data_IF_357826037652
#
_entry.id   IF_357826037652
#
_cell.length_a   1.000
_cell.length_b   1.000
_cell.length_c   1.000
_cell.angle_alpha   90.00
_cell.angle_beta   90.00
_cell.angle_gamma   90.00
#
_symmetry.space_group_name_H-M   'P 1'
#
loop_
_entity.id
_entity.type
_entity.pdbx_description
1 polymer ?
#
# COMPACT_ATOMS: atom_id res chain seq x y z
N UNK A 1 19.55 25.63 4.38
CA UNK A 1 18.77 24.76 4.50
C UNK A 1 18.52 24.05 2.87
N UNK A 2 18.55 23.03 2.57
CA UNK A 2 18.84 22.48 1.42
C UNK A 2 17.44 22.89 0.58
N UNK A 3 18.29 23.15 -0.53
CA UNK A 3 16.73 23.76 -1.75
C UNK A 3 16.04 22.54 -1.83
N UNK A 4 15.03 22.93 -1.82
CA UNK A 4 13.49 21.70 -1.81
C UNK A 4 13.78 21.78 -3.45
N UNK A 5 13.63 20.57 -4.05
CA UNK A 5 13.75 20.18 -5.20
C UNK A 5 12.38 20.67 -6.30
N UNK A 6 12.44 20.97 -7.66
CA UNK A 6 11.10 21.40 -8.51
C UNK A 6 10.03 20.68 -8.00
N UNK A 7 9.94 19.38 -7.72
CA UNK A 7 9.08 18.20 -7.69
C UNK A 7 8.25 18.39 -6.13
N UNK A 8 9.47 18.47 -5.03
CA UNK A 8 9.08 19.23 -3.67
C UNK A 8 8.17 19.83 -3.44
N UNK A 9 8.30 21.29 -4.91
CA UNK A 9 7.60 22.36 -4.11
C UNK A 9 6.03 22.32 -4.74
N UNK A 10 6.22 21.34 -6.01
CA UNK A 10 4.86 20.93 -6.44
C UNK A 10 4.50 20.10 -5.71
N UNK A 11 4.37 19.13 -5.60
CA UNK A 11 3.68 18.37 -3.80
C UNK A 11 3.49 19.76 -2.75
N UNK A 12 4.63 20.40 -2.38
CA UNK A 12 4.08 21.33 -1.13
C UNK A 12 2.91 22.23 -1.36
N UNK A 13 2.58 22.32 -2.74
CA UNK A 13 1.83 23.68 -3.32
C UNK A 13 0.34 22.68 -3.35
N UNK A 14 0.54 21.62 -3.65
CA UNK A 14 -1.18 20.62 -3.85
C UNK A 14 -1.47 20.58 -2.40
N UNK A 15 -0.31 20.20 -1.90
CA UNK A 15 -0.58 19.94 0.06
C UNK A 15 -1.23 21.21 0.55
N UNK A 16 -0.25 22.34 0.38
CA UNK A 16 -1.60 23.70 1.12
C UNK A 16 -2.06 24.25 0.38
N UNK A 17 -2.73 24.14 -0.95
CA UNK A 17 -3.57 24.50 -1.42
C UNK A 17 -4.85 23.79 -1.61
N UNK A 18 -5.07 22.68 -0.73
CA UNK A 18 -6.24 20.93 -0.62
C UNK A 18 -6.07 21.07 0.89
N UNK A 19 -5.13 20.63 1.46
CA UNK A 19 -5.17 19.99 2.87
C UNK A 19 -5.05 18.50 2.66
N UNK A 20 -5.23 18.02 1.64
CA UNK A 20 -4.93 16.83 0.97
C UNK A 20 -4.67 16.60 -0.43
N UNK A 21 -3.81 15.68 -0.30
CA UNK A 21 -3.65 14.39 -1.74
C UNK A 21 -4.11 13.32 -2.02
N UNK A 22 -4.50 13.21 -3.40
CA UNK A 22 -4.93 12.13 -4.43
C UNK A 22 -4.01 11.55 -4.59
N UNK A 23 -3.90 10.20 -5.15
CA UNK A 23 -2.71 9.13 -5.14
C UNK A 23 -3.26 8.16 -5.85
N UNK A 24 -2.67 7.75 -6.88
CA UNK A 24 -2.77 6.64 -7.94
C UNK A 24 -1.88 5.88 -8.19
N UNK A 25 -1.45 4.89 -9.50
CA UNK A 25 -0.84 4.68 -10.07
C UNK A 25 0.42 5.47 -10.87
N UNK A 26 -0.46 6.79 -11.31
CA UNK A 26 0.41 7.83 -12.29
C UNK A 26 0.20 9.17 -11.50
N UNK A 27 1.28 9.83 -11.50
CA UNK A 27 1.10 11.50 -11.79
C UNK A 27 1.96 11.54 -10.66
N UNK A 28 1.84 13.29 -10.15
CA UNK A 28 2.79 14.12 -9.40
C UNK A 28 2.55 13.32 -8.25
N UNK A 29 2.36 12.36 -7.72
CA UNK A 29 1.35 11.82 -6.50
C UNK A 29 2.26 10.61 -6.04
N UNK A 30 2.93 10.10 -8.08
CA UNK A 30 2.50 8.41 -8.06
C UNK A 30 3.47 7.70 -6.55
N UNK A 31 5.12 8.65 -6.38
CA UNK A 31 5.82 8.40 -5.83
C UNK A 31 5.02 7.46 -4.02
N UNK A 32 3.83 8.12 -3.85
CA UNK A 32 2.82 7.72 -2.40
C UNK A 32 2.80 6.48 -2.77
N UNK A 33 2.51 5.86 -3.76
CA UNK A 33 1.33 4.77 -4.53
C UNK A 33 2.50 3.48 -4.32
N UNK A 34 2.37 1.76 -3.86
CA UNK A 34 2.99 1.11 -3.88
C UNK A 34 3.59 0.85 -5.09
N UNK A 35 2.82 0.64 -5.95
CA UNK A 35 3.23 0.71 -7.88
C UNK A 35 4.55 1.55 -8.37
N UNK A 36 4.98 2.64 -7.35
CA UNK A 36 6.01 3.02 -7.63
C UNK A 36 7.26 2.97 -8.09
N UNK A 37 8.33 2.79 -8.83
CA UNK A 37 9.44 2.68 -9.42
C UNK A 37 10.07 3.39 -8.01
N UNK A 38 11.06 2.75 -7.56
CA UNK A 38 11.77 2.85 -6.56
C UNK A 38 13.46 3.47 -6.87
N UNK A 39 13.95 4.83 -7.05
CA UNK A 39 14.66 4.86 -7.77
C UNK A 39 16.03 4.30 -7.19
N UNK A 40 16.39 3.91 -6.34
CA UNK A 40 17.61 3.69 -5.77
C UNK A 40 17.14 1.81 -5.25
N UNK A 41 16.31 1.37 -5.83
CA UNK A 41 15.27 -0.03 -5.56
C UNK A 41 15.44 0.22 -3.76
N UNK A 42 14.34 -0.59 -3.81
CA UNK A 42 13.68 -0.98 -2.32
C UNK A 42 14.26 -2.35 -1.56
N UNK A 43 15.51 -1.88 -0.77
CA UNK A 43 15.94 -2.69 -0.13
C UNK A 43 14.97 -3.80 1.43
N UNK A 44 14.49 -4.37 1.25
CA UNK A 44 13.69 -5.34 2.72
C UNK A 44 13.80 -6.47 2.27
N UNK A 45 13.44 -7.27 3.35
CA UNK A 45 13.73 -8.57 3.67
C UNK A 45 14.97 -9.35 3.55
N UNK A 46 15.90 -8.48 3.07
CA UNK A 46 17.27 -9.01 3.13
C UNK A 46 17.09 -9.28 0.84
N UNK A 47 16.29 -8.84 0.74
CA UNK A 47 16.05 -8.47 -0.65
C UNK A 47 16.05 -7.08 -1.14
N UNK A 48 16.22 -7.13 -2.73
CA UNK A 48 16.01 -5.75 -3.14
C UNK A 48 15.44 -5.81 -4.54
N UNK A 49 14.36 -4.69 -4.73
CA UNK A 49 12.93 -5.43 -5.26
C UNK A 49 12.92 -3.69 -6.21
N UNK A 50 12.22 -3.39 -7.34
CA UNK A 50 11.84 -2.30 -8.38
C UNK A 50 11.30 -1.51 -7.50
N UNK A 51 10.08 -2.12 -6.68
CA UNK A 51 9.07 -1.31 -6.18
C UNK A 51 8.03 -1.84 -4.73
N UNK A 52 7.54 -1.58 -4.61
CA UNK A 52 7.08 -1.73 -2.78
C UNK A 52 5.83 -3.10 -3.38
N UNK A 53 5.04 -3.08 -4.55
CA UNK A 53 4.12 -4.22 -4.55
C UNK A 53 4.69 -5.48 -5.10
N UNK A 54 5.82 -5.18 -5.69
CA UNK A 54 6.97 -6.40 -5.77
C UNK A 54 7.32 -6.70 -4.90
N UNK A 55 7.29 -6.12 -3.61
CA UNK A 55 8.31 -6.85 -2.43
C UNK A 55 6.95 -7.49 -1.57
N UNK A 56 5.85 -6.90 -1.80
CA UNK A 56 4.93 -6.93 -1.21
C UNK A 56 3.88 -8.94 -1.06
N UNK A 57 3.88 -8.40 -2.89
CA UNK A 57 3.62 -9.79 -3.68
C UNK A 57 4.50 -10.74 -3.04
N UNK A 58 5.87 -10.43 -3.34
CA UNK A 58 6.72 -11.49 -3.00
C UNK A 58 6.75 -12.59 -1.73
N UNK A 59 6.54 -11.21 -0.62
CA UNK A 59 6.73 -11.72 1.20
C UNK A 59 5.56 -12.50 1.08
N UNK A 60 4.23 -11.96 0.16
CA UNK A 60 2.99 -13.11 0.19
C UNK A 60 3.49 -14.52 0.11
N UNK A 61 3.99 -15.23 -1.01
CA UNK A 61 4.55 -16.26 -1.08
C UNK A 61 5.83 -17.00 -0.26
N UNK A 62 6.39 -16.30 -0.28
CA UNK A 62 7.47 -16.36 0.62
C UNK A 62 7.09 -16.77 1.68
N UNK A 63 5.82 -15.92 2.72
CA UNK A 63 5.85 -16.69 3.73
C UNK A 63 5.03 -18.07 3.80
N UNK A 64 4.10 -18.40 2.22
CA UNK A 64 3.28 -19.46 2.32
C UNK A 64 4.35 -20.61 2.49
N UNK A 65 5.96 -19.81 1.35
CA UNK A 65 6.81 -21.29 1.33
C UNK A 65 7.13 -21.83 3.29
N UNK A 66 7.67 -20.58 3.71
CA UNK A 66 8.48 -21.14 5.05
C UNK A 66 7.34 -21.61 6.18
N UNK A 67 5.83 -21.41 6.11
CA UNK A 67 5.21 -21.66 6.68
C UNK A 67 4.68 -23.49 6.41
N UNK A 68 4.64 -23.72 5.06
CA UNK A 68 4.47 -24.71 4.83
C UNK A 68 5.34 -26.02 3.91
N UNK A 69 6.65 -25.66 4.73
CA UNK A 69 8.27 -26.03 4.42
C UNK A 69 8.29 -27.51 4.25
N UNK A 70 8.72 -28.20 3.08
CA UNK A 70 8.11 -29.37 2.89
C UNK A 70 7.01 -30.14 2.19
N UNK A 71 5.63 -29.76 2.68
CA UNK A 71 4.54 -29.81 1.77
C UNK A 71 5.07 -29.49 -0.09
N UNK A 72 3.83 -29.69 -0.65
CA UNK A 72 3.73 -29.64 -2.27
C UNK A 72 3.68 -28.22 -2.85
N UNK A 73 2.79 -27.49 -1.74
CA UNK A 73 2.28 -25.97 -1.96
C UNK A 73 3.51 -25.48 -1.99
N UNK A 74 4.88 -26.03 -1.11
CA UNK A 74 5.77 -24.78 -0.99
C UNK A 74 6.98 -25.03 -1.83
N UNK A 75 7.03 -26.53 -2.14
CA UNK A 75 8.14 -27.10 -3.35
C UNK A 75 7.39 -26.43 -4.60
N UNK A 76 5.56 -26.47 -5.08
CA UNK A 76 5.70 -25.26 -6.19
C UNK A 76 5.98 -24.21 -6.24
N UNK A 77 5.01 -23.63 -5.26
CA UNK A 77 5.64 -21.93 -5.22
C UNK A 77 7.47 -21.90 -5.31
N UNK A 78 7.82 -22.87 -4.64
CA UNK A 78 9.47 -22.48 -4.65
C UNK A 78 9.97 -22.52 -5.99
N UNK A 79 9.61 -23.53 -6.78
CA UNK A 79 9.89 -24.03 -8.31
C UNK A 79 9.32 -22.84 -9.12
N UNK A 80 8.21 -22.38 -8.70
CA UNK A 80 7.42 -21.01 -9.88
C UNK A 80 8.77 -19.56 -9.32
N UNK A 81 8.49 -19.51 -8.05
CA UNK A 81 9.19 -18.08 -7.79
C UNK A 81 11.02 -18.45 -8.52
N UNK A 82 11.29 -18.68 -8.69
CA UNK A 82 12.40 -19.83 -9.33
C UNK A 82 12.43 -19.44 -10.72
N UNK A 83 11.16 -19.14 -11.61
CA UNK A 83 11.67 -18.82 -12.92
C UNK A 83 11.62 -17.50 -12.96
N UNK A 84 12.27 -17.02 -14.16
CA UNK A 84 12.60 -16.54 -14.49
C UNK A 84 11.18 -15.42 -15.35
N UNK A 85 10.16 -15.98 -14.93
CA UNK A 85 8.65 -15.58 -15.90
C UNK A 85 7.75 -15.17 -14.29
N UNK A 86 8.64 -15.25 -13.21
CA UNK A 86 8.20 -14.75 -12.13
C UNK A 86 9.09 -13.76 -11.32
N UNK A 87 9.75 -13.15 -11.98
CA UNK A 87 10.49 -12.22 -11.18
C UNK A 87 10.45 -11.06 -10.80
N UNK A 88 10.14 -11.37 -9.40
CA UNK A 88 9.82 -10.16 -8.90
C UNK A 88 10.90 -9.17 -8.56
N UNK A 89 12.12 -9.22 -8.41
CA UNK A 89 12.48 -8.43 -7.78
C UNK A 89 13.35 -7.32 -9.19
N UNK A 90 12.67 -7.44 -10.45
CA UNK A 90 12.95 -6.73 -11.45
C UNK A 90 11.32 -6.50 -11.84
N UNK A 91 10.84 -6.37 -11.69
CA UNK A 91 9.14 -5.97 -12.14
C UNK A 91 9.16 -4.91 -11.55
N UNK A 92 8.05 -4.09 -12.42
CA UNK A 92 7.25 -2.75 -12.37
C UNK A 92 5.86 -3.04 -10.94
N UNK A 93 5.17 -2.16 -10.92
CA UNK A 93 4.09 -2.70 -9.77
C UNK A 93 2.85 -3.60 -11.02
N UNK A 94 2.78 -3.59 -11.97
CA UNK A 94 1.88 -4.47 -12.93
C UNK A 94 2.26 -5.47 -12.94
N UNK A 95 3.37 -5.67 -13.55
CA UNK A 95 4.43 -7.00 -13.39
C UNK A 95 4.38 -7.33 -12.21
N UNK A 96 4.38 -7.08 -10.79
CA UNK A 96 4.63 -7.93 -10.10
C UNK A 96 2.95 -8.28 -9.89
N UNK A 97 2.11 -7.60 -9.65
CA UNK A 97 0.61 -7.77 -9.98
C UNK A 97 0.08 -9.43 -10.59
N UNK A 98 0.77 -9.19 -11.97
CA UNK A 98 0.23 -10.00 -12.94
C UNK A 98 1.15 -11.04 -12.19
N UNK A 99 2.45 -11.25 -11.63
CA UNK A 99 3.16 -12.76 -11.05
C UNK A 99 2.52 -12.78 -9.95
N UNK A 100 2.05 -12.43 -9.15
CA UNK A 100 1.00 -13.00 -8.02
C UNK A 100 -0.34 -13.32 -8.28
N UNK A 101 -0.87 -13.06 -9.31
CA UNK A 101 -2.34 -14.16 -9.97
C UNK A 101 -1.76 -15.11 -10.30
N UNK A 102 -0.50 -15.59 -11.13
CA UNK A 102 -0.35 -16.47 -11.84
C UNK A 102 0.05 -17.76 -10.43
N UNK A 103 0.77 -16.72 -9.61
CA UNK A 103 0.84 -17.45 -8.18
C UNK A 103 -0.05 -18.36 -7.43
N UNK A 104 -1.24 -17.13 -7.53
CA UNK A 104 -2.23 -17.20 -6.88
C UNK A 104 -3.21 -18.71 -7.57
N UNK A 105 -3.15 -19.10 -8.88
CA UNK A 105 -3.27 -20.19 -9.16
C UNK A 105 -2.86 -21.56 -8.58
N UNK A 106 -1.50 -21.53 -8.24
CA UNK A 106 -1.43 -22.41 -7.57
C UNK A 106 -1.80 -22.56 -5.56
N UNK A 107 -1.29 -21.15 -5.13
CA UNK A 107 -1.29 -21.27 -3.88
C UNK A 107 -3.54 -21.05 -3.18
N UNK A 108 -3.81 -19.89 -4.14
CA UNK A 108 -5.27 -20.40 -3.58
C UNK A 108 -6.03 -21.05 -3.94
N UNK A 109 -6.08 -21.33 -5.78
CA UNK A 109 -6.93 -21.85 -6.45
C UNK A 109 -6.87 -23.48 -6.40
N UNK A 110 -5.81 -24.13 -5.80
CA UNK A 110 -5.35 -25.92 -6.34
C UNK A 110 -5.09 -25.95 -4.69
N UNK A 111 -4.50 -25.14 -3.73
CA UNK A 111 -4.05 -25.36 -2.37
C UNK A 111 -4.77 -25.12 -1.28
N UNK A 112 -5.67 -23.93 -1.68
CA UNK A 112 -6.41 -22.92 -0.71
C UNK A 112 -5.80 -22.30 0.40
N UNK A 113 -4.47 -22.09 0.07
CA UNK A 113 -3.49 -21.79 1.22
C UNK A 113 -3.32 -20.10 0.74
N UNK A 114 -3.56 -19.89 2.19
CA UNK A 114 -3.14 -18.46 2.70
C UNK A 114 -2.02 -18.34 3.37
N UNK A 115 -0.88 -17.16 3.44
CA UNK A 115 -0.06 -16.77 4.67
C UNK A 115 -1.21 -16.76 6.08
N UNK A 116 -0.57 -17.92 7.19
CA UNK A 116 -1.23 -17.36 8.42
C UNK A 116 -1.48 -15.97 8.85
N UNK A 117 -2.56 -15.96 9.41
CA UNK A 117 -3.04 -14.24 9.95
C UNK A 117 -2.95 -13.53 8.60
N UNK A 118 -2.98 -13.41 7.55
CA UNK A 118 -2.57 -12.63 6.24
C UNK A 118 -3.68 -11.68 6.01
N UNK A 119 -4.87 -12.05 6.53
CA UNK A 119 -5.64 -10.97 6.78
C UNK A 119 -5.89 -10.61 7.96
N UNK A 120 -4.97 -10.86 9.30
CA UNK A 120 -5.50 -10.78 10.25
C UNK A 120 -4.13 -9.50 11.07
N UNK A 121 -3.45 -9.15 10.59
CA UNK A 121 -2.42 -7.97 10.23
C UNK A 121 -1.10 -8.36 10.26
N UNK A 122 -0.86 -9.83 9.14
CA UNK A 122 0.65 -10.38 8.84
C UNK A 122 0.75 -9.61 7.70
N UNK A 123 -0.15 -9.64 6.72
CA UNK A 123 -0.51 -8.19 5.38
C UNK A 123 -0.02 -6.95 5.66
N UNK A 124 -0.52 -6.29 6.91
CA UNK A 124 -0.08 -5.27 7.50
C UNK A 124 1.07 -5.03 7.79
N UNK A 125 1.92 -5.81 8.61
CA UNK A 125 2.93 -5.29 9.19
C UNK A 125 4.35 -5.50 7.89
N UNK A 126 4.07 -6.90 7.21
CA UNK A 126 4.42 -6.55 5.88
C UNK A 126 4.57 -5.41 4.83
N UNK A 127 3.55 -4.89 4.86
CA UNK A 127 3.39 -3.48 4.22
C UNK A 127 3.95 -2.73 4.82
N UNK A 128 3.83 -2.20 6.54
CA UNK A 128 4.57 -1.38 6.69
C UNK A 128 6.06 -1.21 6.59
N UNK A 129 6.63 -2.64 7.31
CA UNK A 129 7.80 -2.98 6.64
C UNK A 129 8.39 -2.20 5.91
N UNK A 130 7.80 -2.48 4.48
CA UNK A 130 8.09 -2.49 3.54
C UNK A 130 7.98 -0.72 3.05
N UNK A 131 6.75 -0.10 3.35
CA UNK A 131 7.21 1.52 3.49
C UNK A 131 7.97 1.61 3.93
N UNK A 132 8.11 1.64 5.18
CA UNK A 132 9.21 2.41 6.29
C UNK A 132 10.60 2.03 5.61
N UNK A 133 10.65 0.70 4.62
CA UNK A 133 12.32 0.94 4.08
C UNK A 133 11.95 1.80 2.96
N UNK A 134 11.14 1.71 2.12
CA UNK A 134 11.15 2.57 1.07
C UNK A 134 11.11 3.95 1.26
N UNK A 135 10.27 4.60 2.13
CA UNK A 135 10.63 6.19 2.72
C UNK A 135 11.71 6.27 3.48
N UNK A 136 12.95 5.72 3.67
CA UNK A 136 13.85 5.78 3.87
C UNK A 136 14.93 6.87 2.79
N UNK A 137 14.63 6.08 1.70
CA UNK A 137 14.86 6.31 0.35
C UNK A 137 15.52 7.94 0.15
N UNK A 138 16.32 9.06 0.35
CA UNK A 138 16.06 10.91 0.72
C UNK A 138 15.51 11.40 -0.60
N UNK A 139 14.98 10.28 -1.89
CA UNK A 139 14.36 11.15 -2.62
C UNK A 139 12.60 11.08 -2.61
N UNK A 140 12.48 9.97 -1.82
CA UNK A 140 11.22 9.54 -1.71
C UNK A 140 10.95 9.93 0.13
N UNK A 141 11.98 10.23 0.73
CA UNK A 141 11.62 11.23 2.07
C UNK A 141 11.31 12.41 1.85
N UNK A 142 12.14 13.41 0.81
CA UNK A 142 12.13 14.18 0.76
C UNK A 142 10.35 14.71 0.38
N UNK A 143 10.02 14.11 -1.19
CA UNK A 143 9.02 14.31 -1.21
C UNK A 143 7.60 13.81 -0.82
N UNK A 144 7.87 12.58 0.80
CA UNK A 144 7.07 12.60 1.33
C UNK A 144 6.60 13.71 2.32
N UNK A 145 7.55 14.07 3.22
CA UNK A 145 7.78 15.31 3.82
C UNK A 145 7.56 16.62 2.88
N UNK A 146 7.30 16.39 2.01
CA UNK A 146 6.65 18.05 1.24
C UNK A 146 5.34 17.71 1.21
N UNK A 147 4.64 16.23 1.80
CA UNK A 147 2.84 16.47 1.78
C UNK A 147 2.77 17.48 2.65
N UNK A 148 3.54 17.65 3.58
CA UNK A 148 3.15 18.54 4.73
C UNK A 148 2.18 18.10 5.78
N UNK A 149 1.19 18.37 6.23
CA UNK A 149 0.09 17.79 7.10
C UNK A 149 -0.86 17.47 6.09
N UNK A 150 -0.83 17.29 4.70
CA UNK A 150 -2.02 16.74 3.88
C UNK A 150 -2.41 15.74 4.32
N UNK A 151 -4.10 15.57 4.35
CA UNK A 151 -4.47 14.05 4.65
C UNK A 151 -3.96 13.17 3.06
N UNK A 152 -3.49 11.99 3.11
CA UNK A 152 -3.12 11.20 2.07
C UNK A 152 -4.13 10.35 1.89
N UNK A 153 -4.70 10.38 0.70
CA UNK A 153 -5.58 9.52 -0.43
C UNK A 153 -5.64 8.37 -1.14
N UNK A 154 -5.25 6.98 -0.82
CA UNK A 154 -5.21 6.55 -1.80
C UNK A 154 -6.38 6.52 -2.52
N UNK A 155 -6.87 6.89 -3.83
CA UNK A 155 -7.83 6.98 -4.67
C UNK A 155 -7.68 6.07 -5.76
N UNK A 156 -8.74 4.61 -6.12
CA UNK A 156 -8.93 3.67 -6.72
C UNK A 156 -9.61 4.60 -8.11
N UNK A 157 -9.45 4.01 -9.35
CA UNK A 157 -10.54 4.22 -10.67
C UNK A 157 -11.58 3.68 -10.61
N UNK A 158 -11.77 3.01 -9.62
CA UNK A 158 -13.33 1.99 -10.33
C UNK A 158 -13.51 1.54 -8.48
N UNK A 159 -14.78 1.92 -8.44
CA UNK A 159 -15.56 1.25 -6.91
C UNK A 159 -15.26 -0.76 -6.92
N UNK A 160 -15.36 -1.16 -5.98
CA UNK A 160 -15.28 -2.56 -5.88
C UNK A 160 -13.42 -3.00 -5.72
N UNK A 161 -12.42 -2.76 -6.19
CA UNK A 161 -11.36 -2.91 -6.71
C UNK A 161 -10.66 -2.96 -5.19
N UNK A 162 -10.69 -2.25 -4.40
CA UNK A 162 -9.78 -1.90 -3.53
C UNK A 162 -10.72 -1.83 -1.94
N UNK A 163 -10.71 -2.58 -1.24
CA UNK A 163 -11.71 -1.73 -0.08
C UNK A 163 -10.60 -1.38 1.11
N UNK A 164 -9.68 -1.89 1.19
CA UNK A 164 -8.70 -1.70 2.53
C UNK A 164 -7.65 -0.71 1.99
N UNK A 165 -6.65 -0.51 1.04
CA UNK A 165 -5.83 -0.25 1.05
C UNK A 165 -6.19 1.03 -0.07
N UNK A 166 -7.03 1.32 -0.08
CA UNK A 166 -7.87 2.71 -0.90
C UNK A 166 -8.92 2.97 -0.11
N UNK A 167 -9.46 4.06 -0.52
CA UNK A 167 -11.03 4.83 -0.49
C UNK A 167 -12.22 4.38 -1.13
N UNK A 168 -11.74 2.85 -2.08
CA UNK A 168 -12.95 2.37 -2.87
C UNK A 168 -13.53 3.17 -3.98
N UNK A 169 -13.28 4.72 -3.94
CA UNK A 169 -13.57 5.42 -4.99
C UNK A 169 -15.02 6.09 -5.04
N UNK A 170 -15.28 5.39 -3.77
CA UNK A 170 -16.57 6.06 -2.78
C UNK A 170 -16.21 6.50 -1.45
N UNK A 171 -15.43 6.61 -1.16
CA UNK A 171 -14.94 7.11 -0.02
C UNK A 171 -15.27 6.01 1.79
N UNK A 172 -15.93 4.90 1.10
CA UNK A 172 -15.62 3.61 1.99
C UNK A 172 -15.07 2.90 1.96
N UNK A 173 -13.85 3.13 1.57
CA UNK A 173 -12.79 1.90 1.91
C UNK A 173 -11.97 2.75 2.92
N UNK A 174 -11.28 1.72 3.61
CA UNK A 174 -10.05 2.29 4.61
C UNK A 174 -8.81 3.45 4.00
N UNK A 175 -8.69 3.21 3.73
CA UNK A 175 -7.33 3.65 3.10
C UNK A 175 -6.15 3.42 4.23
N UNK A 176 -5.73 2.34 4.08
CA UNK A 176 -4.61 1.87 5.25
C UNK A 176 -3.23 2.38 4.20
N UNK A 177 -3.30 2.42 3.17
CA UNK A 177 -1.65 2.98 2.70
C UNK A 177 -1.77 4.46 3.24
N UNK A 178 -2.93 4.80 2.69
CA UNK A 178 -2.63 6.71 3.23
C UNK A 178 -2.41 6.91 4.44
N UNK A 179 -2.98 5.92 5.51
CA UNK A 179 -2.48 5.67 7.17
C UNK A 179 -1.54 5.76 7.40
N UNK A 180 -0.73 4.67 6.96
CA UNK A 180 0.37 4.60 7.20
C UNK A 180 1.56 5.43 6.19
N UNK A 181 1.51 6.14 5.41
CA UNK A 181 2.22 6.86 4.68
C UNK A 181 2.25 8.11 5.70
N UNK A 182 1.19 8.48 6.43
CA UNK A 182 1.34 9.67 7.19
C UNK A 182 1.65 9.69 8.81
N UNK A 183 1.57 8.09 8.91
CA UNK A 183 2.50 7.74 10.40
C UNK A 183 3.90 7.41 10.02
N UNK A 184 4.05 7.01 8.66
CA UNK A 184 5.87 7.03 8.49
C UNK A 184 6.35 8.80 8.17
N UNK A 185 5.36 9.21 7.54
CA UNK A 185 5.97 10.99 7.66
C UNK A 185 6.39 11.73 9.28
N UNK A 186 4.83 11.23 9.79
CA UNK A 186 5.11 11.99 11.22
C UNK A 186 5.67 10.91 12.47
N UNK A 187 6.16 9.66 11.92
CA UNK A 187 7.59 9.01 12.69
C UNK A 187 6.65 8.48 14.11
N UNK A 188 5.26 8.60 13.60
CA UNK A 188 4.68 7.71 14.64
C UNK A 188 4.85 5.95 14.66
N UNK A 189 4.17 5.07 15.57
CA UNK A 189 4.07 3.68 15.40
C UNK A 189 2.79 3.50 14.04
N UNK A 190 2.92 2.38 13.23
CA UNK A 190 1.76 1.58 12.93
C UNK A 190 0.75 2.03 13.20
N UNK A 191 -0.55 2.20 12.29
CA UNK A 191 -2.07 2.69 12.32
C UNK A 191 -2.42 1.45 12.75
N UNK A 192 -3.38 1.53 13.86
CA UNK A 192 -4.38 -0.20 14.02
C UNK A 192 -4.65 -0.66 12.93
N UNK A 193 -4.65 -2.15 12.66
CA UNK A 193 -5.21 -2.30 11.66
C UNK A 193 -6.91 -1.95 11.45
N UNK A 194 -7.40 -2.20 10.23
CA UNK A 194 -8.91 -2.39 10.26
C UNK A 194 -9.31 -3.52 10.07
N UNK A 195 -11.02 -3.87 10.47
CA UNK A 195 -11.32 -4.98 10.67
C UNK A 195 -11.98 -5.04 9.24
N UNK A 196 -11.29 -6.12 9.04
CA UNK A 196 -11.79 -6.89 7.71
C UNK A 196 -12.86 -7.22 7.08
N UNK A 197 -13.82 -7.76 8.31
CA UNK A 197 -15.03 -8.37 7.74
C UNK A 197 -16.09 -7.18 8.55
N UNK A 198 -16.79 -7.58 7.09
CA UNK A 198 -18.15 -6.57 7.81
C UNK A 198 -19.04 -7.10 8.87
N UNK A 199 -19.02 -8.13 9.20
CA UNK A 199 -19.57 -9.11 10.04
C UNK A 199 -19.01 -9.01 11.26
N UNK A 200 -17.26 -8.53 11.11
CA UNK A 200 -16.98 -8.33 12.36
C UNK A 200 -17.38 -7.51 13.64
N UNK A 201 -17.29 -8.11 14.81
CA UNK A 201 -18.20 -7.69 15.64
C UNK A 201 -17.49 -6.56 16.38
N UNK A 202 -15.74 -6.31 16.24
CA UNK A 202 -15.28 -5.38 16.20
C UNK A 202 -15.69 -4.32 15.51
N UNK A 203 -15.79 -4.31 13.89
CA UNK A 203 -16.45 -3.43 13.15
C UNK A 203 -17.17 -2.23 14.25
N UNK A 204 -18.42 -2.88 14.65
CA UNK A 204 -19.30 -2.15 15.37
C UNK A 204 -18.56 -1.88 16.79
N UNK A 205 -17.56 -2.32 17.83
CA UNK A 205 -16.87 -1.57 18.68
C UNK A 205 -15.95 -0.42 18.20
N UNK A 206 -14.97 -0.90 17.37
CA UNK A 206 -14.10 0.17 16.36
C UNK A 206 -15.14 1.53 16.16
N UNK A 207 -16.22 1.31 15.46
CA UNK A 207 -17.69 2.45 15.29
C UNK A 207 -17.97 2.90 16.46
N UNK A 208 -18.20 2.22 17.73
CA UNK A 208 -18.54 2.78 19.22
C UNK A 208 -18.06 3.16 19.73
N UNK A 209 -16.56 3.23 19.76
CA UNK A 209 -14.92 3.34 21.04
C UNK A 209 -14.59 4.45 20.21
N UNK A 210 -15.10 4.59 19.29
CA UNK A 210 -14.15 6.40 18.68
C UNK A 210 -14.17 7.62 19.31
N UNK A 211 -13.48 7.91 20.39
CA UNK A 211 -13.04 9.02 20.53
C UNK A 211 -11.60 8.71 19.64
N UNK A 212 -11.51 8.12 18.60
CA UNK A 212 -10.17 7.64 18.26
C UNK A 212 -10.13 8.29 16.62
N UNK A 213 -9.17 8.26 15.73
CA UNK A 213 -9.23 9.51 14.65
C UNK A 213 -9.61 8.68 13.25
N UNK A 214 -9.71 7.30 13.76
CA UNK A 214 -10.82 6.32 12.52
C UNK A 214 -11.65 6.68 11.95
N UNK A 215 -12.59 7.36 11.96
CA UNK A 215 -13.65 7.35 12.44
C UNK A 215 -13.58 9.60 11.50
N UNK A 216 -12.89 9.74 12.05
CA UNK A 216 -12.53 11.32 11.13
C UNK A 216 -11.84 10.78 9.88
N UNK A 217 -11.07 10.10 9.54
CA UNK A 217 -10.40 9.73 8.43
C UNK A 217 -11.42 9.15 7.32
N UNK A 218 -12.24 8.58 7.73
CA UNK A 218 -13.44 8.02 6.81
C UNK A 218 -14.10 8.99 6.00
N UNK A 219 -14.45 10.22 7.00
CA UNK A 219 -15.42 11.25 7.27
C UNK A 219 -14.92 11.99 5.89
N UNK A 220 -13.51 12.57 6.61
CA UNK A 220 -12.60 12.92 5.75
C UNK A 220 -12.18 12.56 4.26
N UNK A 221 -11.88 11.04 4.34
CA UNK A 221 -11.49 10.38 2.52
C UNK A 221 -13.23 11.16 1.87
N UNK A 222 -14.56 10.88 2.54
CA UNK A 222 -15.75 10.99 1.92
C UNK A 222 -15.62 12.48 1.74
N UNK A 223 -15.55 13.46 2.39
CA UNK A 223 -15.42 15.18 2.45
C UNK A 223 -14.38 15.29 0.99
N UNK A 224 -13.85 14.33 0.82
CA UNK A 224 -12.36 14.98 0.07
C UNK A 224 -12.97 14.37 -1.44
N UNK A 225 -13.38 12.80 -1.19
CA UNK A 225 -14.04 12.48 -2.09
C UNK A 225 -14.91 13.25 -2.86
N UNK A 226 -15.91 14.05 -1.95
CA UNK A 226 -16.94 15.11 -2.53
C UNK A 226 -16.18 16.26 -2.56
N UNK A 227 -15.17 16.80 -2.41
CA UNK A 227 -14.69 17.98 -2.78
C UNK A 227 -13.58 17.99 -4.19
N UNK A 228 -13.07 16.92 -4.60
CA UNK A 228 -12.59 16.14 -6.07
C UNK A 228 -13.65 17.19 -6.96
N UNK A 229 -13.32 18.44 -7.27
CA UNK A 229 -13.55 18.74 -8.78
C UNK A 229 -12.22 18.06 -9.42
N UNK A 230 -12.34 17.72 -10.49
CA UNK A 230 -10.60 16.99 -10.81
C UNK A 230 -10.48 18.34 -11.63
N UNK A 231 -9.09 19.14 -11.47
CA UNK A 231 -8.30 19.58 -12.86
C UNK A 231 -7.49 18.71 -13.21
N UNK A 232 -7.33 17.24 -12.37
CA UNK A 232 -6.62 16.77 -13.08
C UNK A 232 -6.96 14.65 -13.38
N UNK A 233 -8.02 14.65 -14.05
CA UNK A 233 -8.23 13.28 -14.31
C UNK A 233 -7.57 12.93 -15.32
N UNK A 234 -6.02 12.25 -15.25
CA UNK A 234 -5.17 11.62 -16.05
C UNK A 234 -6.46 10.29 -16.67
N UNK A 235 -6.90 10.35 -17.94
CA UNK A 235 -7.18 8.90 -18.37
C UNK A 235 -5.51 8.09 -18.91
#
# INVERSE_FOLDING_TARGET
MPTQTLKEKEISTIATAYGWIGFYKSGPSEFLGNFALCPNKLSVFGKKFDCAEAAFQWRKFDLIIQQNKGQPVAKELEKAMKSTQNNFFTSDGEGAFQISRRLDEIAWKKYKISPVNWRNGERDKAMWEILENKFKDPTFNGLLRATNDAYLLEHNNKTGKDYYWSDNNNGEGFNMLGKMLMHIRDRQSMPKFAPLDPADPEKKRFLKDTEDPVSGYANLAKQMFNSFNPPYSIH
#
